data_IF_132813918430
#
_entry.id   IF_132813918430
#
_cell.length_a   1.000
_cell.length_b   1.000
_cell.length_c   1.000
_cell.angle_alpha   90.00
_cell.angle_beta   90.00
_cell.angle_gamma   90.00
#
_symmetry.space_group_name_H-M   'P 1'
#
loop_
_entity.id
_entity.type
_entity.pdbx_description
1 polymer ?
#
# COMPACT_ATOMS: atom_id res chain seq x y z
N UNK A 1 -3.09 22.43 19.72
CA UNK A 1 -3.52 21.54 18.69
C UNK A 1 -2.99 22.03 17.03
N UNK A 2 -2.06 21.65 16.17
CA UNK A 2 -1.83 20.72 15.06
C UNK A 2 -0.19 20.94 15.01
N UNK A 3 0.29 19.86 14.99
CA UNK A 3 1.56 19.32 15.12
C UNK A 3 1.63 17.96 14.40
N UNK A 4 0.47 17.16 14.07
CA UNK A 4 0.86 15.68 13.70
C UNK A 4 0.77 15.91 12.41
N UNK A 5 0.88 17.00 11.61
CA UNK A 5 1.35 17.03 9.87
C UNK A 5 3.12 16.77 9.76
N UNK A 6 3.51 15.73 10.18
CA UNK A 6 4.85 15.24 9.91
C UNK A 6 5.23 13.80 10.16
N UNK A 7 4.08 13.22 9.69
CA UNK A 7 4.05 11.61 9.14
C UNK A 7 4.63 12.12 7.52
N UNK A 8 5.78 11.65 7.17
CA UNK A 8 6.27 11.73 5.75
C UNK A 8 5.14 10.78 4.97
N UNK A 9 4.85 10.96 3.94
CA UNK A 9 4.05 10.14 3.42
C UNK A 9 4.92 8.92 2.98
N UNK A 10 4.25 7.70 3.06
CA UNK A 10 5.43 6.62 3.39
C UNK A 10 5.92 6.00 1.88
N UNK A 11 7.38 6.23 1.97
CA UNK A 11 7.48 6.18 0.50
C UNK A 11 7.43 4.43 -0.01
N UNK A 12 7.36 4.22 -1.37
CA UNK A 12 7.39 3.13 -1.81
C UNK A 12 8.15 1.91 -1.01
N UNK A 13 9.22 2.59 -0.72
CA UNK A 13 9.90 0.87 -0.12
C UNK A 13 9.21 0.87 1.16
N UNK A 14 9.03 2.03 1.86
CA UNK A 14 7.86 1.29 3.42
C UNK A 14 6.66 0.77 3.30
N UNK A 15 6.46 0.96 2.10
CA UNK A 15 4.76 0.67 1.78
C UNK A 15 5.34 -0.84 1.15
N UNK A 16 6.34 -1.48 0.50
CA UNK A 16 6.83 -2.50 0.14
C UNK A 16 7.08 -3.34 1.36
N UNK A 17 8.07 -2.87 2.16
CA UNK A 17 8.40 -3.24 3.50
C UNK A 17 6.94 -3.46 4.17
N UNK A 18 6.42 -2.73 4.38
CA UNK A 18 4.80 -2.82 5.12
C UNK A 18 4.05 -4.50 4.81
N UNK A 19 4.12 -4.34 2.78
CA UNK A 19 3.51 -6.20 2.46
C UNK A 19 4.72 -6.92 2.79
N UNK A 20 5.81 -6.67 2.49
CA UNK A 20 6.78 -7.93 3.23
C UNK A 20 6.46 -8.94 4.37
N UNK A 21 6.66 -7.68 5.14
CA UNK A 21 6.49 -7.89 6.63
C UNK A 21 5.63 -8.74 7.24
N UNK A 22 5.60 -9.79 7.64
CA UNK A 22 4.69 -10.62 7.98
C UNK A 22 4.25 -10.25 9.27
N UNK A 23 3.77 -8.96 9.17
CA UNK A 23 2.75 -9.08 10.16
C UNK A 23 2.16 -10.75 10.95
N UNK A 24 2.59 -11.03 11.62
CA UNK A 24 2.43 -12.37 12.18
C UNK A 24 1.26 -12.69 12.57
N UNK A 25 0.67 -13.16 11.31
CA UNK A 25 -0.53 -13.77 11.42
C UNK A 25 -0.33 -15.64 11.03
N UNK A 26 0.32 -15.94 11.66
CA UNK A 26 0.31 -17.36 11.88
C UNK A 26 -1.08 -17.80 12.04
N UNK A 27 -1.75 -18.85 11.49
CA UNK A 27 -3.33 -19.20 11.09
C UNK A 27 -3.28 -19.41 12.55
N UNK A 28 -4.20 -19.01 13.79
CA UNK A 28 -4.46 -19.57 14.65
C UNK A 28 -4.88 -20.73 15.09
N UNK A 29 -4.77 -21.98 15.08
CA UNK A 29 -5.30 -23.65 14.83
C UNK A 29 -6.45 -23.76 15.62
N UNK A 30 -6.71 -22.74 16.98
CA UNK A 30 -7.84 -22.71 17.61
C UNK A 30 -9.24 -22.34 17.08
N UNK A 31 -8.71 -21.17 16.32
CA UNK A 31 -10.04 -20.74 14.87
C UNK A 31 -9.95 -22.09 14.14
N UNK A 32 -11.58 -22.13 13.87
CA UNK A 32 -11.70 -23.09 12.90
C UNK A 32 -11.32 -22.55 11.48
N UNK A 33 -11.13 -22.94 10.43
CA UNK A 33 -10.64 -22.38 8.99
C UNK A 33 -11.98 -21.63 8.48
N UNK A 34 -13.35 -22.03 8.59
CA UNK A 34 -14.68 -21.30 7.64
C UNK A 34 -14.58 -20.08 8.75
N UNK A 35 -14.22 -19.60 9.83
CA UNK A 35 -14.37 -18.56 10.44
C UNK A 35 -13.37 -17.75 9.58
N UNK A 36 -12.46 -17.95 9.08
CA UNK A 36 -11.83 -16.60 8.54
C UNK A 36 -12.60 -16.14 7.42
N UNK A 37 -13.09 -17.07 6.20
CA UNK A 37 -13.58 -17.19 5.35
C UNK A 37 -15.43 -16.59 5.57
N UNK A 38 -15.81 -16.07 6.81
CA UNK A 38 -16.95 -15.54 7.32
C UNK A 38 -16.49 -13.91 7.42
N UNK A 39 -15.24 -13.92 7.81
CA UNK A 39 -14.43 -12.49 8.07
C UNK A 39 -14.39 -12.02 6.62
N UNK A 40 -13.94 -12.40 5.27
CA UNK A 40 -13.17 -12.68 4.26
C UNK A 40 -14.38 -11.15 3.23
N UNK A 41 -15.56 -11.20 3.58
CA UNK A 41 -16.41 -10.19 3.08
C UNK A 41 -16.74 -8.88 3.82
N UNK A 42 -15.80 -9.11 5.16
CA UNK A 42 -15.87 -7.64 5.76
C UNK A 42 -14.47 -7.22 5.68
N UNK A 43 -13.42 -7.60 5.33
CA UNK A 43 -12.30 -7.22 4.62
C UNK A 43 -12.23 -6.52 3.57
N UNK A 44 -13.26 -6.58 2.46
CA UNK A 44 -13.59 -6.57 1.22
C UNK A 44 -14.37 -4.98 1.38
N UNK A 45 -15.26 -4.94 2.23
CA UNK A 45 -16.24 -3.15 2.84
C UNK A 45 -14.69 -2.77 3.04
N UNK A 46 -13.81 -3.23 3.95
CA UNK A 46 -12.19 -2.13 4.62
C UNK A 46 -11.68 -1.60 3.42
N UNK A 47 -11.61 -2.59 2.43
CA UNK A 47 -10.64 -2.57 1.08
C UNK A 47 -11.84 -0.78 0.74
N UNK A 48 -12.91 -1.56 0.25
CA UNK A 48 -13.46 -0.38 -0.57
C UNK A 48 -13.59 0.95 0.30
N UNK A 49 -13.97 1.20 1.78
CA UNK A 49 -13.80 1.93 2.55
C UNK A 49 -12.35 2.82 2.29
N UNK A 50 -11.22 2.53 2.44
CA UNK A 50 -10.07 2.75 2.33
C UNK A 50 -9.79 3.71 1.27
N UNK A 51 -10.18 2.78 0.01
CA UNK A 51 -10.56 3.79 -1.85
C UNK A 51 -10.75 5.00 -1.18
N UNK A 52 -12.15 4.79 -0.85
CA UNK A 52 -13.14 5.92 -0.77
C UNK A 52 -12.73 6.77 -0.10
N UNK A 53 -11.88 6.56 0.97
CA UNK A 53 -10.83 7.73 2.01
C UNK A 53 -10.04 8.46 1.22
N UNK A 54 -9.21 8.02 0.06
CA UNK A 54 -8.10 8.00 0.03
C UNK A 54 -7.36 8.15 0.17
N UNK A 55 -6.90 6.56 1.24
CA UNK A 55 -6.20 5.75 2.23
C UNK A 55 -5.77 4.35 1.15
N UNK A 56 -5.20 4.62 -0.54
CA UNK A 56 -4.69 3.68 -1.21
C UNK A 56 -3.38 2.48 -0.57
N UNK A 57 -2.84 3.32 -0.24
CA UNK A 57 -1.89 2.58 0.90
C UNK A 57 -2.02 1.38 1.66
N UNK A 58 -3.35 2.20 2.58
CA UNK A 58 -4.27 0.98 3.37
C UNK A 58 -4.96 0.21 3.03
N UNK A 59 -5.55 0.42 1.74
CA UNK A 59 -6.31 -0.57 0.58
C UNK A 59 -5.52 -1.62 0.45
N UNK A 60 -4.06 -0.83 -0.32
CA UNK A 60 -3.51 -2.23 -0.95
C UNK A 60 -2.27 -3.09 0.14
N UNK A 61 -2.18 -3.09 1.21
CA UNK A 61 -2.05 -3.63 2.65
C UNK A 61 -3.16 -4.57 2.88
N UNK A 62 -4.17 -3.92 2.45
CA UNK A 62 -5.14 -5.30 2.91
C UNK A 62 -5.20 -6.50 2.01
N UNK A 63 -5.26 -5.56 0.85
CA UNK A 63 -5.53 -6.79 -0.62
C UNK A 63 -4.62 -7.76 -0.70
N UNK A 64 -3.16 -6.97 -0.30
CA UNK A 64 -2.14 -8.38 -0.33
C UNK A 64 -1.84 -9.34 1.02
N UNK A 65 -2.58 -8.92 1.76
CA UNK A 65 -2.97 -9.27 3.61
C UNK A 65 -4.28 -10.26 3.01
N UNK A 66 -5.32 -10.11 2.31
CA UNK A 66 -5.83 -10.99 2.05
C UNK A 66 -6.00 -12.07 0.92
N UNK A 67 -4.96 -11.86 -0.23
CA UNK A 67 -4.62 -12.68 -1.08
C UNK A 67 -3.59 -13.40 -0.24
N UNK A 68 -2.51 -13.19 0.54
CA UNK A 68 -1.96 -14.03 1.15
C UNK A 68 -2.34 -15.57 2.04
N UNK A 69 -3.64 -14.79 2.73
CA UNK A 69 -4.11 -15.76 3.42
C UNK A 69 -4.77 -16.94 2.81
N UNK A 70 -5.72 -16.27 1.85
CA UNK A 70 -6.28 -17.24 0.98
C UNK A 70 -5.83 -17.96 -0.17
N UNK A 71 -4.78 -17.48 -0.79
CA UNK A 71 -3.95 -18.34 -1.88
C UNK A 71 -2.86 -19.05 -0.81
N UNK A 72 -2.70 -19.01 0.48
CA UNK A 72 -0.92 -19.45 0.87
C UNK A 72 -1.65 -20.50 1.96
N UNK A 73 -1.75 -19.46 3.25
CA UNK A 73 -1.97 -19.69 4.28
C UNK A 73 -2.94 -20.81 4.78
N UNK A 74 -4.64 -20.10 4.53
CA UNK A 74 -5.61 -21.52 4.64
C UNK A 74 -5.22 -22.53 4.30
N UNK A 75 -4.83 -22.85 3.09
CA UNK A 75 -4.65 -24.01 2.51
C UNK A 75 -3.78 -25.12 3.34
N UNK A 76 -2.98 -24.52 4.22
CA UNK A 76 -1.57 -25.52 5.07
C UNK A 76 -2.81 -25.54 6.47
N UNK A 77 -4.44 -25.22 6.51
CA UNK A 77 -5.02 -24.96 8.10
C UNK A 77 -5.51 -26.68 8.43
N UNK A 78 -4.83 -27.01 9.54
CA UNK A 78 -5.88 -28.44 10.20
C UNK A 78 -7.19 -28.76 9.15
N UNK A 79 -8.37 -27.67 9.23
CA UNK A 79 -9.61 -27.62 9.15
C UNK A 79 -10.12 -27.43 7.88
N UNK A 80 -9.04 -27.15 7.30
CA UNK A 80 -9.69 -26.22 5.63
C UNK A 80 -10.36 -27.21 5.08
N UNK A 81 -10.47 -28.59 4.55
CA UNK A 81 -10.79 -29.26 4.01
C UNK A 81 -12.78 -29.49 4.89
N UNK A 82 -12.86 -29.09 5.94
CA UNK A 82 -14.20 -28.54 6.00
C UNK A 82 -15.16 -27.15 5.62
N UNK A 83 -14.67 -26.69 5.49
CA UNK A 83 -14.50 -25.21 4.63
C UNK A 83 -15.66 -25.62 3.89
N UNK A 84 -17.23 -25.00 3.99
CA UNK A 84 -18.18 -25.17 2.57
C UNK A 84 -17.42 -24.65 1.49
N UNK A 85 -18.42 -25.19 0.14
CA UNK A 85 -17.77 -24.96 -1.33
C UNK A 85 -18.39 -24.00 -1.66
N UNK A 86 -19.18 -23.70 -1.07
CA UNK A 86 -19.94 -21.70 -0.96
C UNK A 86 -19.31 -21.12 -0.61
N UNK A 87 -18.42 -21.03 0.54
CA UNK A 87 -17.44 -20.09 1.03
C UNK A 87 -15.91 -20.12 -0.05
N UNK A 88 -15.73 -21.40 -0.56
CA UNK A 88 -14.68 -21.37 -1.27
C UNK A 88 -14.61 -20.58 -2.73
N UNK A 89 -16.13 -21.08 -3.51
CA UNK A 89 -16.01 -20.54 -4.41
C UNK A 89 -16.82 -18.61 -4.53
N UNK A 90 -16.76 -18.72 -3.23
CA UNK A 90 -17.17 -16.76 -3.26
C UNK A 90 -15.89 -16.10 -3.17
N UNK A 91 -14.66 -16.78 -2.19
CA UNK A 91 -13.76 -16.15 -2.24
C UNK A 91 -12.86 -16.30 -3.31
N UNK A 92 -12.53 -17.47 -3.57
CA UNK A 92 -12.22 -17.29 -4.81
C UNK A 92 -12.41 -16.30 -6.28
N UNK A 93 -14.23 -15.83 -6.37
CA UNK A 93 -14.65 -15.34 -7.41
C UNK A 93 -13.71 -13.75 -6.78
N UNK A 94 -13.94 -13.34 -5.36
CA UNK A 94 -13.50 -11.91 -4.88
C UNK A 94 -11.81 -11.96 -4.90
N UNK A 95 -11.13 -13.66 -4.70
CA UNK A 95 -9.69 -13.48 -5.54
C UNK A 95 -9.63 -12.68 -6.97
N UNK A 96 -10.49 -13.50 -7.38
CA UNK A 96 -10.40 -12.53 -9.23
C UNK A 96 -10.67 -11.58 -9.81
N UNK A 97 -11.10 -10.43 -8.80
CA UNK A 97 -11.61 -9.01 -8.38
C UNK A 97 -10.58 -8.31 -7.88
N UNK A 98 -9.76 -8.90 -6.97
CA UNK A 98 -8.91 -8.20 -6.37
C UNK A 98 -7.36 -8.06 -7.03
N UNK A 99 -7.08 -9.08 -7.01
CA UNK A 99 -6.21 -9.45 -8.54
C UNK A 99 -5.90 -8.17 -8.94
N UNK A 100 -6.74 -7.67 -10.46
CA UNK A 100 -6.68 -6.53 -11.19
C UNK A 100 -6.34 -5.03 -10.07
N UNK A 101 -7.24 -5.29 -9.43
CA UNK A 101 -7.65 -3.90 -8.47
C UNK A 101 -6.28 -3.65 -7.73
N UNK A 102 -5.39 -4.86 -6.76
CA UNK A 102 -4.46 -4.41 -6.74
C UNK A 102 -2.97 -3.71 -8.19
N UNK A 103 -3.56 -4.58 -8.57
CA UNK A 103 -1.88 -3.93 -9.66
C UNK A 103 -2.49 -2.18 -10.27
N UNK A 104 -3.63 -2.27 -10.45
CA UNK A 104 -4.18 -1.02 -10.63
C UNK A 104 -3.72 0.19 -9.34
N UNK A 105 -3.81 0.00 -8.27
CA UNK A 105 -3.59 0.84 -7.20
C UNK A 105 -2.03 0.68 -6.79
N UNK A 106 -1.47 -0.52 -7.49
CA UNK A 106 -0.02 -0.11 -7.31
C UNK A 106 0.59 0.71 -7.82
N UNK A 107 0.20 0.16 -9.06
CA UNK A 107 0.65 1.93 -10.43
C UNK A 107 0.11 3.45 -10.01
N UNK A 108 -1.26 3.32 -9.63
CA UNK A 108 -1.46 4.89 -8.50
C UNK A 108 -0.53 5.21 -7.78
N UNK A 109 -0.47 5.03 -6.71
CA UNK A 109 0.30 4.85 -5.98
C UNK A 109 1.90 4.85 -6.14
N UNK A 110 2.52 4.55 -7.32
CA UNK A 110 4.05 4.52 -8.20
C UNK A 110 4.01 5.70 -9.03
N UNK A 111 2.74 5.62 -9.57
CA UNK A 111 3.03 7.59 -10.38
C UNK A 111 2.65 8.84 -9.26
N UNK A 112 1.76 8.60 -7.57
CA UNK A 112 1.39 9.69 -7.00
C UNK A 112 3.07 9.68 -6.12
N UNK A 113 3.68 9.00 -5.66
CA UNK A 113 4.95 8.74 -5.28
C UNK A 113 6.08 9.41 -6.32
N UNK A 114 6.39 9.43 -7.29
CA UNK A 114 6.92 9.54 -8.75
C UNK A 114 6.72 10.96 -8.74
N UNK A 115 5.88 11.47 -8.61
CA UNK A 115 5.22 12.92 -8.69
C UNK A 115 5.78 13.92 -7.11
N UNK A 116 5.65 13.32 -6.25
CA UNK A 116 5.93 13.88 -4.83
C UNK A 116 6.77 13.73 -4.68
N UNK A 117 8.21 13.10 -5.27
CA UNK A 117 9.83 13.13 -5.65
C UNK A 117 9.92 14.25 -6.72
N UNK A 118 9.31 14.53 -8.14
CA UNK A 118 9.68 15.38 -8.66
C UNK A 118 9.34 16.75 -8.56
N UNK A 119 8.22 16.67 -7.15
CA UNK A 119 7.78 18.24 -6.75
C UNK A 119 9.09 18.13 -5.66
N UNK A 120 9.62 17.85 -4.65
CA UNK A 120 10.42 18.43 -3.81
C UNK A 120 11.96 18.53 -4.68
N UNK A 121 12.64 18.01 -5.75
CA UNK A 121 13.75 18.20 -6.26
C UNK A 121 13.41 19.39 -7.18
N UNK A 122 12.42 20.01 -7.24
CA UNK A 122 12.32 21.57 -8.07
C UNK A 122 12.28 22.47 -7.03
N UNK A 123 12.41 22.92 -6.45
CA UNK A 123 12.96 24.40 -5.36
C UNK A 123 14.56 23.80 -5.35
N UNK A 124 15.50 23.10 -6.03
CA UNK A 124 16.19 23.29 -5.95
C UNK A 124 17.41 24.10 -7.09
N UNK A 125 16.77 24.08 -8.10
CA UNK A 125 17.27 24.34 -9.27
C UNK A 125 17.31 26.22 -9.10
N UNK A 126 16.16 26.97 -8.16
CA UNK A 126 15.86 28.34 -7.82
C UNK A 126 17.13 28.59 -7.03
N UNK A 127 17.45 28.15 -6.23
CA UNK A 127 18.55 28.74 -5.58
C UNK A 127 20.26 28.79 -6.14
N UNK A 128 20.23 27.99 -7.43
CA UNK A 128 21.95 28.14 -8.17
C UNK A 128 21.51 29.45 -8.83
N UNK A 129 20.40 29.96 -9.28
CA UNK A 129 19.78 31.31 -9.88
C UNK A 129 19.84 32.13 -9.71
N UNK A 130 19.87 32.78 -8.09
CA UNK A 130 20.70 33.37 -7.13
C UNK A 130 22.01 33.92 -7.24
N UNK A 131 23.09 33.36 -7.88
CA UNK A 131 24.06 34.22 -7.80
C UNK A 131 24.36 35.47 -8.57
N UNK A 132 24.19 36.24 -7.76
CA UNK A 132 23.95 37.63 -8.51
C UNK A 132 25.35 37.81 -9.10
N UNK A 133 24.90 38.44 -10.55
CA UNK A 133 25.84 38.77 -11.23
C UNK A 133 27.00 40.25 -11.02
N UNK A 134 27.02 40.55 -10.07
CA UNK A 134 27.42 41.47 -9.67
C UNK A 134 29.55 41.63 -9.51
N UNK A 135 29.69 39.95 -9.34
CA UNK A 135 31.48 39.61 -8.85
C UNK A 135 32.07 40.00 -9.98
N UNK A 136 31.48 39.66 -11.81
CA UNK A 136 32.13 39.23 -12.35
C UNK A 136 33.08 40.76 -12.77
N UNK A 137 32.28 42.04 -12.32
CA UNK A 137 32.40 43.64 -12.71
C UNK A 137 33.78 44.15 -12.23
N UNK A 138 34.30 43.49 -10.88
CA UNK A 138 35.64 43.41 -10.39
C UNK A 138 36.74 43.17 -10.78
N UNK A 139 36.98 42.27 -11.47
CA UNK A 139 37.72 41.67 -12.56
C UNK A 139 38.43 42.06 -13.75
N UNK A 140 37.84 43.20 -14.18
CA UNK A 140 37.78 43.80 -15.25
C UNK A 140 37.74 45.06 -15.60
N UNK A 141 37.98 45.98 -14.81
CA UNK A 141 38.53 47.52 -14.47
C UNK A 141 40.00 47.52 -13.67
N UNK A 142 40.94 47.55 -14.22
CA UNK A 142 42.04 48.48 -13.90
C UNK A 142 42.85 48.29 -12.54
#
# INVERSE_FOLDING_TARGET
MNELKLAASPSIEQLREWIRCDGVEELDDKIPARSYYEIAPEMMKMVHRYIQTDQAELALILIFKFMRLYLKKILKHKDFGRVPLDKLSQTEDTLLIVLPLASTIEELLIRKFAAQQHELDAPSLEKQRTLPMVTVQILLKR
#
